data_IF_700345870681
#
_entry.id   IF_700345870681
#
_cell.length_a   1.000
_cell.length_b   1.000
_cell.length_c   1.000
_cell.angle_alpha   90.00
_cell.angle_beta   90.00
_cell.angle_gamma   90.00
#
_symmetry.space_group_name_H-M   'P 1'
#
loop_
_entity.id
_entity.type
_entity.pdbx_description
1 polymer ?
#
# COMPACT_ATOMS: atom_id res chain seq x y z
N UNK A 1 22.13 12.12 -20.86
CA UNK A 1 21.56 11.18 -20.01
C UNK A 1 20.30 11.31 -19.74
N UNK A 2 19.65 10.68 -20.08
CA UNK A 2 17.94 11.36 -20.69
C UNK A 2 17.38 11.03 -19.10
N UNK A 3 16.94 12.22 -18.52
CA UNK A 3 16.30 11.91 -17.18
C UNK A 3 15.05 11.31 -17.70
N UNK A 4 14.68 10.39 -17.33
CA UNK A 4 13.62 9.21 -17.51
C UNK A 4 12.52 9.86 -16.56
N UNK A 5 11.58 10.86 -16.52
CA UNK A 5 10.80 11.55 -15.54
C UNK A 5 9.79 9.94 -15.37
N UNK A 6 9.55 9.53 -14.49
CA UNK A 6 8.70 8.83 -14.23
C UNK A 6 7.26 9.30 -13.51
N UNK A 7 6.24 9.07 -14.81
CA UNK A 7 4.96 10.29 -14.26
C UNK A 7 4.09 9.60 -13.49
N UNK A 8 4.29 9.53 -12.01
CA UNK A 8 2.76 9.07 -11.23
C UNK A 8 1.74 9.26 -11.58
N UNK A 9 1.10 9.06 -11.97
CA UNK A 9 -0.47 9.93 -12.14
C UNK A 9 -1.58 9.84 -10.96
N UNK A 10 -2.28 10.70 -11.05
CA UNK A 10 -3.81 11.11 -10.05
C UNK A 10 -4.36 9.68 -9.38
N UNK A 11 -4.59 9.05 -10.20
CA UNK A 11 -4.77 7.90 -9.84
C UNK A 11 -3.81 6.88 -8.85
N UNK A 12 -2.73 6.65 -8.82
CA UNK A 12 -1.75 6.36 -8.17
C UNK A 12 -1.53 6.99 -6.91
N UNK A 13 -1.57 8.76 -6.97
CA UNK A 13 -1.57 9.40 -6.09
C UNK A 13 -2.64 8.91 -5.03
N UNK A 14 -3.56 8.69 -5.69
CA UNK A 14 -4.62 8.50 -4.63
C UNK A 14 -4.54 7.11 -3.80
N UNK A 15 -4.64 6.00 -4.86
CA UNK A 15 -3.95 4.85 -4.13
C UNK A 15 -3.22 4.73 -3.39
N UNK A 16 -1.83 5.47 -3.18
CA UNK A 16 -0.64 6.04 -2.45
C UNK A 16 -1.64 6.52 -0.76
N UNK A 17 -2.19 7.52 -0.72
CA UNK A 17 -3.21 8.50 -0.02
C UNK A 17 -3.96 6.96 0.82
N UNK A 18 -5.08 6.17 -0.13
CA UNK A 18 -5.60 5.29 0.64
C UNK A 18 -4.62 4.39 1.36
N UNK A 19 -3.90 3.64 1.22
CA UNK A 19 -2.47 2.92 1.59
C UNK A 19 -2.05 3.76 2.99
N UNK A 20 -1.70 4.67 3.23
CA UNK A 20 -0.78 5.59 4.23
C UNK A 20 -2.21 5.43 5.16
N UNK A 21 -3.50 6.06 4.56
CA UNK A 21 -4.57 5.86 5.34
C UNK A 21 -4.60 4.86 6.35
N UNK A 22 -4.52 3.59 5.50
CA UNK A 22 -5.50 2.12 6.12
C UNK A 22 -4.10 1.72 7.22
N UNK A 23 -2.96 2.34 6.57
CA UNK A 23 -1.49 2.14 7.54
C UNK A 23 -1.21 2.39 9.28
N UNK A 24 -2.04 3.80 8.30
CA UNK A 24 -2.24 4.77 10.13
C UNK A 24 -3.61 3.59 10.82
N UNK A 25 -4.55 3.82 10.53
CA UNK A 25 -5.54 3.27 10.90
C UNK A 25 -5.13 1.85 11.57
N UNK A 26 -4.28 0.76 11.02
CA UNK A 26 -3.91 -0.28 11.20
C UNK A 26 -3.20 -0.13 12.59
N UNK A 27 -1.99 1.04 12.72
CA UNK A 27 -1.06 1.13 13.31
C UNK A 27 -1.47 1.67 14.68
N UNK A 28 -3.07 2.74 14.72
CA UNK A 28 -4.17 2.93 15.98
C UNK A 28 -4.48 1.85 16.67
N UNK A 29 -4.89 0.60 16.00
CA UNK A 29 -5.50 -0.20 16.39
C UNK A 29 -4.66 -1.36 16.88
N UNK A 30 -3.44 -1.20 16.54
CA UNK A 30 -2.16 -2.14 17.09
C UNK A 30 -2.16 -1.41 18.25
N UNK A 31 -1.86 -0.07 18.47
CA UNK A 31 -1.13 0.73 19.98
C UNK A 31 -2.23 0.56 20.76
N UNK A 32 -3.65 0.66 20.27
CA UNK A 32 -4.85 0.37 21.83
C UNK A 32 -4.99 -0.82 22.24
N UNK A 33 -4.71 -1.94 21.08
CA UNK A 33 -4.33 -3.36 21.51
C UNK A 33 -3.23 -3.13 22.41
N UNK A 34 -1.92 -2.79 22.38
CA UNK A 34 -0.87 -3.13 23.35
C UNK A 34 -1.08 -2.85 24.55
N UNK A 35 -1.79 -1.68 24.54
CA UNK A 35 -2.24 -0.85 26.05
C UNK A 35 -3.35 -1.89 26.38
N UNK A 36 -4.02 -2.47 26.16
CA UNK A 36 -4.92 -3.75 26.62
C UNK A 36 -4.36 -5.19 26.34
N UNK A 37 -3.43 -5.28 27.45
CA UNK A 37 -2.95 -6.98 27.40
C UNK A 37 -4.17 -7.99 27.55
N UNK A 38 -5.24 -7.78 27.16
CA UNK A 38 -6.31 -9.00 27.44
C UNK A 38 -6.31 -9.80 25.30
N UNK A 39 -5.10 -10.73 25.59
CA UNK A 39 -5.54 -12.08 24.20
C UNK A 39 -6.73 -11.49 23.39
N UNK A 40 -5.94 -11.40 22.20
CA UNK A 40 -6.84 -10.78 20.66
C UNK A 40 -7.66 -11.64 20.33
N UNK A 41 -9.09 -11.38 20.32
CA UNK A 41 -9.93 -11.86 19.44
C UNK A 41 -9.43 -12.31 18.79
N UNK A 42 -9.56 -13.81 17.81
CA UNK A 42 -8.79 -14.66 16.69
C UNK A 42 -9.68 -13.51 15.27
N UNK A 43 -10.95 -12.73 15.75
CA UNK A 43 -11.52 -12.59 14.39
C UNK A 43 -11.31 -11.11 14.47
N UNK A 44 -10.34 -10.79 15.64
CA UNK A 44 -9.77 -8.93 14.92
C UNK A 44 -8.60 -8.68 14.27
N UNK A 45 -7.74 -10.29 15.00
CA UNK A 45 -6.45 -10.53 14.15
C UNK A 45 -6.26 -10.61 12.67
N UNK A 46 -8.01 -11.67 12.45
CA UNK A 46 -8.09 -12.18 10.83
C UNK A 46 -8.39 -10.80 9.90
N UNK A 47 -9.21 -9.87 10.92
CA UNK A 47 -9.45 -8.80 9.77
C UNK A 47 -8.02 -7.68 9.91
N UNK A 48 -7.90 -7.82 10.62
CA UNK A 48 -5.69 -6.75 10.50
C UNK A 48 -5.55 -7.62 9.70
N UNK A 49 -5.19 -8.94 9.55
CA UNK A 49 -4.46 -9.62 8.47
C UNK A 49 -4.97 -9.35 6.82
N UNK A 50 -5.82 -9.28 6.98
CA UNK A 50 -6.99 -9.30 5.82
C UNK A 50 -7.17 -7.77 5.23
N UNK A 51 -6.54 -6.43 5.92
CA UNK A 51 -6.53 -5.35 5.66
C UNK A 51 -4.90 -4.96 5.59
N UNK A 52 -4.14 -5.72 5.93
CA UNK A 52 -2.18 -5.71 5.73
C UNK A 52 -2.90 -6.37 4.23
N UNK A 53 -3.00 -7.56 4.16
CA UNK A 53 -2.96 -8.43 2.41
C UNK A 53 -3.62 -7.60 1.85
N UNK A 54 -4.80 -6.59 1.87
CA UNK A 54 -5.44 -5.33 0.30
C UNK A 54 -4.16 -4.39 0.41
N UNK A 55 -3.73 -4.04 1.55
CA UNK A 55 -2.57 -2.68 1.67
C UNK A 55 -1.94 -3.38 0.72
N UNK A 56 -0.86 -4.47 0.87
CA UNK A 56 0.43 -5.38 -0.07
C UNK A 56 -0.29 -5.51 -1.51
N UNK A 57 -1.48 -6.18 -2.06
CA UNK A 57 -1.67 -6.58 -3.38
C UNK A 57 -1.90 -5.00 -4.31
N UNK A 58 -2.71 -3.25 -3.15
CA UNK A 58 -2.86 -2.56 -3.96
C UNK A 58 -1.79 -1.74 -3.76
N UNK A 59 -0.59 -2.02 -3.47
CA UNK A 59 0.74 -1.52 -3.38
C UNK A 59 1.29 -2.15 -4.69
N UNK A 60 1.64 -3.77 -4.99
CA UNK A 60 1.93 -4.24 -5.97
C UNK A 60 1.45 -3.97 -7.34
N UNK A 61 0.15 -3.56 -7.21
CA UNK A 61 -0.24 -3.19 -8.63
C UNK A 61 -0.29 -1.62 -8.68
N UNK A 62 0.18 -0.96 -7.94
CA UNK A 62 0.66 0.53 -8.08
C UNK A 62 2.18 0.18 -8.65
N UNK A 63 3.13 -0.68 -8.12
CA UNK A 63 4.66 -1.08 -8.12
C UNK A 63 4.58 -1.39 -9.92
N UNK A 64 3.96 -2.51 -10.27
CA UNK A 64 3.37 -3.31 -11.34
C UNK A 64 3.32 -2.06 -12.78
N UNK A 65 2.40 -1.17 -12.83
CA UNK A 65 2.02 -0.38 -13.18
C UNK A 65 3.13 0.77 -13.17
N UNK A 66 3.85 1.21 -12.47
CA UNK A 66 4.93 2.03 -12.89
C UNK A 66 6.20 1.28 -13.23
N UNK A 67 6.66 0.06 -13.71
CA UNK A 67 7.53 -0.52 -13.83
C UNK A 67 6.76 -0.88 -15.43
N UNK A 68 5.91 -1.38 -15.63
CA UNK A 68 5.23 -1.48 -17.37
C UNK A 68 5.38 0.09 -18.17
N UNK A 69 5.19 1.55 -17.08
CA UNK A 69 5.36 2.75 -17.97
C UNK A 69 6.80 2.45 -17.69
N UNK A 70 7.63 2.43 -17.31
CA UNK A 70 8.96 2.40 -17.39
C UNK A 70 9.34 1.77 -18.43
N UNK A 71 9.05 0.21 -18.41
CA UNK A 71 9.40 -0.81 -19.49
C UNK A 71 9.22 -0.31 -20.84
N UNK A 72 7.75 0.50 -20.84
CA UNK A 72 7.29 0.88 -22.46
C UNK A 72 7.94 2.20 -22.84
N UNK A 73 8.80 3.08 -22.18
CA UNK A 73 9.38 3.62 -22.19
C UNK A 73 11.00 4.08 -22.72
N UNK A 74 11.54 3.03 -21.93
CA UNK A 74 12.40 2.54 -22.37
C UNK A 74 12.50 1.64 -24.16
N UNK A 75 11.58 0.99 -24.25
CA UNK A 75 11.26 0.48 -25.51
C UNK A 75 10.86 1.48 -26.66
N UNK A 76 10.76 2.51 -26.14
CA UNK A 76 10.11 3.61 -26.99
C UNK A 76 11.72 4.55 -27.02
N UNK A 77 12.61 4.66 -26.77
CA UNK A 77 13.93 5.42 -26.27
C UNK A 77 15.34 4.37 -27.25
#
# INVERSE_FOLDING_TARGET
MNELTLTITRADLQHLEHLRNVGQLVGELMQVQDCTTSRRDPAQQLQLASVIHLMTARLDDVVERCNARWLTEEVRA
#
